data_IF_229905218488
#
_entry.id   IF_229905218488
#
_cell.length_a   1.000
_cell.length_b   1.000
_cell.length_c   1.000
_cell.angle_alpha   90.00
_cell.angle_beta   90.00
_cell.angle_gamma   90.00
#
_symmetry.space_group_name_H-M   'P 1'
#
loop_
_entity.id
_entity.type
_entity.pdbx_description
1 polymer ?
#
# COMPACT_ATOMS: atom_id res chain seq x y z
N UNK A 1 1.41 0.28 -10.74
CA UNK A 1 2.43 1.27 -11.01
C UNK A 1 1.58 2.47 -9.67
N UNK A 2 2.71 3.08 -9.15
CA UNK A 2 2.60 4.10 -8.59
C UNK A 2 3.26 5.61 -8.39
N UNK A 3 2.62 6.64 -9.08
CA UNK A 3 3.28 8.23 -9.40
C UNK A 3 3.50 8.73 -7.76
N UNK A 4 4.74 8.82 -7.98
CA UNK A 4 4.77 10.12 -6.67
C UNK A 4 4.89 11.27 -7.36
N UNK A 5 4.97 12.68 -6.48
CA UNK A 5 4.82 13.87 -6.88
C UNK A 5 6.06 14.30 -5.95
N UNK A 6 6.80 14.78 -6.44
CA UNK A 6 7.67 15.81 -5.92
C UNK A 6 8.23 17.03 -6.94
N UNK A 7 7.56 18.26 -6.88
CA UNK A 7 7.96 19.57 -7.66
C UNK A 7 7.95 19.20 -9.26
N UNK A 8 7.02 19.08 -9.61
CA UNK A 8 6.11 18.97 -11.40
C UNK A 8 6.74 17.53 -11.99
N UNK A 9 7.02 16.68 -11.80
CA UNK A 9 7.43 15.80 -12.74
C UNK A 9 6.76 14.34 -12.34
N UNK A 10 6.01 14.12 -13.09
CA UNK A 10 5.19 12.27 -12.97
C UNK A 10 6.68 11.54 -13.08
N UNK A 11 7.24 10.95 -11.50
CA UNK A 11 7.79 10.12 -11.70
C UNK A 11 7.37 8.31 -11.56
N UNK A 12 7.51 7.94 -12.71
CA UNK A 12 6.73 6.29 -12.52
C UNK A 12 7.77 5.57 -12.08
N UNK A 13 6.97 4.97 -10.46
CA UNK A 13 7.98 4.18 -9.85
C UNK A 13 7.37 2.56 -9.80
N UNK A 14 7.99 1.56 -10.17
CA UNK A 14 8.02 0.44 -10.56
C UNK A 14 8.39 -0.41 -9.30
N UNK A 15 7.15 -1.37 -8.69
CA UNK A 15 7.17 -1.49 -6.85
C UNK A 15 8.38 -2.46 -6.90
N UNK A 16 7.98 -3.55 -8.31
CA UNK A 16 8.70 -4.55 -8.37
C UNK A 16 10.38 -4.58 -8.81
N UNK A 17 11.01 -3.07 -9.44
CA UNK A 17 11.86 -3.08 -9.99
C UNK A 17 12.94 -2.89 -8.77
N UNK A 18 13.61 -3.68 -7.96
CA UNK A 18 14.45 -4.10 -7.23
C UNK A 18 15.78 -3.27 -6.88
N UNK A 19 16.34 -3.97 -8.48
CA UNK A 19 17.51 -3.10 -8.81
C UNK A 19 17.80 -1.91 -9.53
N UNK A 20 17.22 -1.49 -10.41
CA UNK A 20 17.15 -0.29 -10.42
C UNK A 20 16.41 1.20 -9.93
N UNK A 21 15.37 0.63 -9.47
CA UNK A 21 14.78 1.53 -8.58
C UNK A 21 14.61 1.27 -6.96
N UNK A 22 15.74 1.53 -6.24
CA UNK A 22 15.25 1.30 -4.64
C UNK A 22 14.51 2.42 -4.26
N UNK A 23 14.16 2.04 -2.79
CA UNK A 23 13.25 3.17 -2.16
C UNK A 23 13.52 4.20 -1.94
N UNK A 24 13.45 5.68 -2.10
CA UNK A 24 14.22 6.75 -1.62
C UNK A 24 13.59 6.70 0.09
N UNK A 25 14.83 7.40 0.95
CA UNK A 25 14.49 7.75 1.85
C UNK A 25 12.94 8.65 2.64
N UNK A 26 12.72 8.44 3.33
CA UNK A 26 11.84 8.87 4.01
C UNK A 26 11.03 8.83 5.53
N UNK A 27 10.78 9.76 6.10
CA UNK A 27 10.34 9.53 7.85
C UNK A 27 9.08 8.66 7.65
N UNK A 28 8.13 8.66 6.59
CA UNK A 28 7.11 7.73 6.47
C UNK A 28 6.67 7.36 5.03
N UNK A 29 6.68 6.23 4.84
CA UNK A 29 6.24 5.63 3.21
C UNK A 29 4.92 4.99 3.64
N UNK A 30 4.07 5.64 2.87
CA UNK A 30 2.40 5.67 2.76
C UNK A 30 2.48 4.34 1.20
N UNK A 31 1.75 3.72 1.28
CA UNK A 31 0.89 2.62 0.30
C UNK A 31 -0.58 2.24 -0.01
N UNK A 32 -0.77 2.87 -0.94
CA UNK A 32 -2.17 3.07 -1.21
C UNK A 32 -2.86 2.10 -2.62
N UNK A 33 -3.54 0.84 -2.60
CA UNK A 33 -4.03 0.64 -3.79
C UNK A 33 -3.00 0.10 -4.82
N UNK A 34 -2.47 -1.40 -4.17
CA UNK A 34 -1.61 -1.46 -4.64
C UNK A 34 -1.45 -3.09 -4.93
N UNK A 35 -1.73 -3.84 -3.94
CA UNK A 35 -1.72 -5.09 -3.77
C UNK A 35 -2.97 -6.15 -4.28
N UNK A 36 -3.55 -5.50 -5.82
CA UNK A 36 -4.29 -6.09 -7.20
C UNK A 36 -4.11 -7.64 -7.27
N UNK A 37 -2.70 -7.68 -6.99
CA UNK A 37 -2.15 -9.27 -7.43
C UNK A 37 -0.91 -9.64 -6.53
N UNK A 38 -1.13 -10.88 -6.54
CA UNK A 38 -0.21 -11.46 -5.66
C UNK A 38 1.18 -11.21 -5.60
N UNK A 39 1.80 -10.96 -6.92
CA UNK A 39 2.74 -10.36 -7.74
C UNK A 39 3.10 -8.98 -6.78
N UNK A 40 2.24 -7.89 -6.96
CA UNK A 40 2.26 -6.62 -6.20
C UNK A 40 2.39 -7.00 -4.57
N UNK A 41 1.82 -7.76 -4.27
CA UNK A 41 1.63 -7.68 -2.54
C UNK A 41 3.40 -8.37 -2.06
N UNK A 42 3.73 -9.44 -2.50
CA UNK A 42 5.46 -9.88 -2.27
C UNK A 42 5.89 -8.62 -2.30
N UNK A 43 5.71 -8.10 -3.42
CA UNK A 43 6.98 -6.91 -3.83
C UNK A 43 6.54 -5.99 -2.57
N UNK A 44 5.02 -5.59 -2.14
CA UNK A 44 5.03 -4.35 -1.63
C UNK A 44 5.70 -5.04 -0.20
N UNK A 45 5.78 -5.87 0.29
CA UNK A 45 6.52 -6.37 1.63
C UNK A 45 7.69 -6.18 1.43
N UNK A 46 8.64 -6.86 0.37
CA UNK A 46 10.08 -6.13 0.43
C UNK A 46 10.30 -4.80 0.46
N UNK A 47 9.52 -4.04 0.17
CA UNK A 47 9.18 -2.87 0.38
C UNK A 47 9.17 -2.11 1.39
N UNK A 48 8.13 -2.42 2.06
CA UNK A 48 8.16 -2.68 3.80
C UNK A 48 9.48 -2.62 4.38
N UNK A 49 9.58 -3.93 4.15
CA UNK A 49 11.15 -4.44 5.21
C UNK A 49 12.30 -3.18 4.64
N UNK A 50 12.55 -2.88 3.18
CA UNK A 50 13.55 -1.65 2.81
C UNK A 50 13.10 -0.56 3.77
N UNK A 51 12.04 -0.05 4.04
CA UNK A 51 11.51 1.33 4.16
C UNK A 51 12.00 0.91 5.82
N UNK A 52 11.62 -0.05 6.44
CA UNK A 52 11.93 -0.18 8.12
C UNK A 52 13.26 -0.24 8.40
N UNK A 53 13.88 -0.77 7.46
CA UNK A 53 15.24 -1.04 7.49
C UNK A 53 16.16 0.56 7.78
N UNK A 54 15.46 1.22 6.84
CA UNK A 54 16.06 2.73 6.84
C UNK A 54 15.52 3.39 7.58
N UNK A 55 14.70 3.02 8.88
CA UNK A 55 13.96 4.08 10.24
C UNK A 55 13.01 4.44 9.83
N UNK A 56 12.20 4.22 8.72
CA UNK A 56 11.15 4.94 7.86
C UNK A 56 9.72 4.12 8.50
N UNK A 57 8.28 4.77 8.98
CA UNK A 57 7.24 4.50 9.28
C UNK A 57 6.14 3.83 8.62
N UNK A 58 6.05 2.85 8.43
CA UNK A 58 5.16 2.27 7.15
C UNK A 58 3.87 2.52 7.18
N UNK A 59 2.69 3.06 6.47
CA UNK A 59 1.32 3.25 6.56
C UNK A 59 0.86 2.16 4.80
N UNK A 60 0.34 1.55 5.59
CA UNK A 60 -0.49 0.90 3.91
C UNK A 60 -1.99 0.59 4.13
N UNK A 61 -2.53 1.23 2.88
CA UNK A 61 -4.00 1.05 2.80
C UNK A 61 -4.48 0.04 1.84
N UNK A 62 -5.18 -0.76 2.09
CA UNK A 62 -5.26 -2.40 1.32
C UNK A 62 -7.21 -2.87 1.87
N UNK A 63 -7.83 -2.49 1.38
CA UNK A 63 -9.24 -3.31 0.85
C UNK A 63 -9.12 -4.69 1.26
N UNK A 64 -9.95 -5.36 1.95
CA UNK A 64 -9.57 -6.67 2.57
C UNK A 64 -10.10 -7.97 1.54
N UNK A 65 -10.81 -7.63 0.06
CA UNK A 65 -10.95 -8.83 -0.97
C UNK A 65 -9.69 -8.77 -2.00
N UNK A 66 -8.50 -7.91 -1.64
CA UNK A 66 -7.54 -7.56 -2.43
C UNK A 66 -6.65 -8.99 -2.58
N UNK A 67 -6.93 -9.81 -4.08
CA UNK A 67 -5.80 -10.53 -4.10
C UNK A 67 -4.28 -10.53 -3.38
N UNK A 68 -3.73 -9.90 -3.49
CA UNK A 68 -2.60 -9.71 -3.31
C UNK A 68 -1.83 -9.55 -1.52
N UNK A 69 -3.69 -8.90 -0.76
CA UNK A 69 -3.24 -8.76 0.22
C UNK A 69 -2.98 -9.96 1.05
N UNK A 70 -3.50 -11.26 0.80
CA UNK A 70 -2.77 -12.58 1.54
C UNK A 70 -1.47 -12.95 1.47
N UNK A 71 -1.28 -12.77 -0.03
CA UNK A 71 0.45 -12.70 -0.03
C UNK A 71 1.43 -11.68 0.58
N UNK A 72 0.77 -10.75 0.77
CA UNK A 72 1.84 -9.27 0.98
C UNK A 72 1.70 -9.94 2.75
N UNK A 73 0.99 -10.34 3.71
CA UNK A 73 1.13 -10.86 4.65
C UNK A 73 1.76 -11.79 4.84
N UNK A 74 1.74 -13.25 4.11
CA UNK A 74 3.16 -14.30 4.02
C UNK A 74 4.12 -14.01 4.09
N UNK A 75 4.17 -13.33 2.63
CA UNK A 75 5.82 -12.11 2.76
C UNK A 75 5.98 -11.67 4.22
N UNK A 76 5.73 -11.04 4.16
CA UNK A 76 5.94 -10.24 5.47
C UNK A 76 6.70 -10.91 6.84
N UNK A 77 5.63 -12.17 6.89
CA UNK A 77 5.99 -13.04 7.84
C UNK A 77 7.15 -13.90 7.57
N UNK A 78 7.78 -14.29 6.31
CA UNK A 78 8.55 -15.00 6.00
C UNK A 78 10.45 -13.88 5.95
N UNK A 79 10.00 -12.93 6.19
CA UNK A 79 11.17 -11.77 6.24
C UNK A 79 11.58 -11.01 8.03
N UNK A 80 10.20 -11.76 8.54
CA UNK A 80 10.48 -11.58 10.14
C UNK A 80 9.63 -10.58 10.77
N UNK A 81 8.24 -10.51 10.07
CA UNK A 81 7.20 -9.08 10.65
C UNK A 81 6.66 -10.46 11.16
N UNK A 82 6.28 -11.34 11.77
CA UNK A 82 4.90 -12.59 12.69
C UNK A 82 3.81 -11.42 12.92
N UNK A 83 3.50 -10.17 13.46
CA UNK A 83 2.19 -9.66 13.55
C UNK A 83 1.70 -8.57 13.50
N UNK A 84 2.28 -8.83 12.24
CA UNK A 84 1.74 -7.71 10.70
C UNK A 84 0.09 -8.31 10.35
N UNK A 85 -1.09 -7.09 11.42
CA UNK A 85 -2.42 -6.87 10.74
C UNK A 85 -3.30 -5.55 10.74
N UNK A 86 -3.76 -5.83 9.36
CA UNK A 86 -4.59 -4.61 9.13
C UNK A 86 -5.94 -4.62 10.09
N UNK A 87 -5.81 -3.41 10.59
CA UNK A 87 -7.32 -2.91 11.56
C UNK A 87 -7.98 -2.11 10.72
N UNK A 88 -9.23 -2.09 11.09
CA UNK A 88 -10.55 -1.42 10.46
C UNK A 88 -10.14 0.18 11.30
N UNK A 89 -11.00 1.03 9.83
CA UNK A 89 -11.04 2.71 10.58
C UNK A 89 -12.06 2.89 9.80
N UNK A 90 -12.98 4.41 9.97
CA UNK A 90 -14.17 5.03 9.75
C UNK A 90 -12.89 5.64 8.11
N UNK A 91 -13.49 5.65 6.97
CA UNK A 91 -13.20 6.68 6.26
C UNK A 91 -14.80 7.36 5.26
N UNK A 92 -13.88 7.50 4.16
CA UNK A 92 -14.99 8.15 3.41
C UNK A 92 -14.86 7.87 2.04
N UNK A 93 -15.76 7.71 0.98
CA UNK A 93 -15.00 7.49 -0.27
C UNK A 93 -14.77 8.68 -0.83
N UNK A 94 -13.84 8.43 -1.78
CA UNK A 94 -13.63 9.62 -2.91
C UNK A 94 -14.25 10.33 -4.08
N UNK A 95 -14.55 11.06 -4.36
CA UNK A 95 -15.05 12.15 -5.88
C UNK A 95 -13.66 12.36 -6.28
N UNK A 96 -14.12 12.40 -7.52
CA UNK A 96 -13.07 12.37 -9.00
C UNK A 96 -12.91 11.46 -9.63
N UNK A 97 -12.15 11.29 -11.04
CA UNK A 97 -11.51 11.05 -11.48
C UNK A 97 -11.17 9.32 -11.04
N UNK A 98 -11.01 8.39 -11.79
CA UNK A 98 -10.48 7.09 -11.75
C UNK A 98 -10.29 6.21 -12.63
N UNK A 99 -9.10 5.65 -12.71
CA UNK A 99 -8.63 4.67 -13.62
C UNK A 99 -9.63 3.37 -13.91
N UNK A 100 -10.53 2.89 -14.65
CA UNK A 100 -11.39 1.66 -15.02
C UNK A 100 -11.31 0.43 -14.52
N UNK A 101 -9.87 -0.18 -14.26
CA UNK A 101 -8.95 -1.22 -13.45
C UNK A 101 -8.94 -1.21 -11.83
N UNK A 102 -9.71 0.34 -11.72
CA UNK A 102 -9.92 0.86 -9.92
C UNK A 102 -11.37 0.59 -9.99
N UNK A 103 -12.36 1.10 -10.59
CA UNK A 103 -13.88 1.15 -11.09
C UNK A 103 -15.02 -0.37 -11.23
N UNK A 104 -14.17 -1.27 -11.21
CA UNK A 104 -14.40 -2.95 -11.19
C UNK A 104 -15.84 -2.50 -11.31
N UNK A 105 -16.80 -3.13 -11.86
CA UNK A 105 -17.74 -3.75 -12.18
C UNK A 105 -18.69 -4.27 -10.71
N UNK A 106 -19.19 -2.86 -9.94
CA UNK A 106 -19.74 -3.12 -8.74
C UNK A 106 -18.59 -2.45 -7.74
N UNK A 107 -18.36 -1.20 -7.74
CA UNK A 107 -17.34 -0.76 -6.69
C UNK A 107 -18.40 0.89 -6.77
N UNK A 108 -18.42 0.59 -5.06
CA UNK A 108 -19.09 1.23 -4.41
C UNK A 108 -18.70 2.62 -3.57
N UNK A 109 -16.71 2.80 -3.79
CA UNK A 109 -16.07 3.22 -3.23
C UNK A 109 -15.92 5.03 -4.23
N UNK A 110 -16.93 5.20 -4.95
CA UNK A 110 -16.76 6.33 -5.41
C UNK A 110 -18.31 6.91 -5.66
N UNK A 111 -18.45 8.01 -4.92
CA UNK A 111 -19.79 8.88 -5.01
C UNK A 111 -19.73 10.22 -5.78
N UNK A 112 -20.37 10.93 -5.79
CA UNK A 112 -20.02 12.27 -6.04
C UNK A 112 -20.45 13.34 -4.90
N UNK A 113 -21.23 12.41 -3.50
CA UNK A 113 -21.27 12.81 -2.60
C UNK A 113 -20.33 12.04 -1.26
N UNK A 114 -19.29 12.47 -0.54
CA UNK A 114 -18.71 11.44 0.32
C UNK A 114 -19.45 10.84 1.11
N UNK A 115 -19.31 9.61 0.77
CA UNK A 115 -20.37 8.36 2.15
C UNK A 115 -18.87 7.96 2.93
N UNK A 116 -19.46 7.49 4.21
CA UNK A 116 -19.21 6.79 5.17
C UNK A 116 -18.94 5.18 4.67
N UNK A 117 -17.67 4.81 4.74
CA UNK A 117 -17.05 3.66 4.18
C UNK A 117 -16.01 2.71 5.43
N UNK A 118 -16.08 1.47 5.32
CA UNK A 118 -15.25 0.68 6.19
C UNK A 118 -13.62 1.03 5.83
N UNK A 119 -12.44 1.76 5.93
CA UNK A 119 -10.95 1.46 5.28
C UNK A 119 -10.69 0.55 6.20
N UNK A 120 -9.15 -0.18 5.84
CA UNK A 120 -8.61 -1.04 6.34
C UNK A 120 -7.10 -1.01 6.22
N UNK A 121 -6.19 -0.18 7.58
CA UNK A 121 -4.97 0.07 7.16
C UNK A 121 -3.84 -0.88 8.25
N UNK A 122 -2.47 -0.86 7.79
CA UNK A 122 -1.60 -1.61 8.29
C UNK A 122 -0.84 -0.93 8.56
N UNK A 123 0.07 -0.24 9.99
CA UNK A 123 1.08 0.60 10.37
C UNK A 123 1.94 0.03 11.10
N UNK A 124 3.22 0.01 10.60
CA UNK A 124 4.46 -0.57 11.32
C UNK A 124 5.57 0.35 11.20
N UNK A 125 5.96 0.73 12.26
CA UNK A 125 7.06 1.53 13.19
C UNK A 125 8.20 0.49 12.70
N UNK A 126 9.63 1.10 12.73
CA UNK A 126 10.94 0.44 13.12
C UNK A 126 11.23 -0.56 14.05
N UNK A 127 10.90 -0.54 15.38
CA UNK A 127 10.59 -1.33 16.10
C UNK A 127 10.07 -2.72 16.16
N UNK A 128 9.09 -2.67 15.18
CA UNK A 128 8.34 -4.27 14.35
C UNK A 128 9.08 -5.04 13.75
N UNK A 129 10.27 -4.52 13.24
CA UNK A 129 11.25 -5.14 12.71
C UNK A 129 12.50 -5.93 13.26
N UNK A 130 12.80 -5.35 14.88
CA UNK A 130 13.62 -5.92 15.21
C UNK A 130 13.45 -7.12 15.97
#
# INVERSE_FOLDING_TARGET
ILNYCWGGWIALFDICDFDNQPLPYADVVVAADIMYEPKTGRAMARRTIEALKQKSRVIIGCSPDRPGRPAFIEELKLLGIENAEFFERAGTTCSGDRHELIRGKGSTSVSDTPQPMIVSLLDLSPDDYY
#
